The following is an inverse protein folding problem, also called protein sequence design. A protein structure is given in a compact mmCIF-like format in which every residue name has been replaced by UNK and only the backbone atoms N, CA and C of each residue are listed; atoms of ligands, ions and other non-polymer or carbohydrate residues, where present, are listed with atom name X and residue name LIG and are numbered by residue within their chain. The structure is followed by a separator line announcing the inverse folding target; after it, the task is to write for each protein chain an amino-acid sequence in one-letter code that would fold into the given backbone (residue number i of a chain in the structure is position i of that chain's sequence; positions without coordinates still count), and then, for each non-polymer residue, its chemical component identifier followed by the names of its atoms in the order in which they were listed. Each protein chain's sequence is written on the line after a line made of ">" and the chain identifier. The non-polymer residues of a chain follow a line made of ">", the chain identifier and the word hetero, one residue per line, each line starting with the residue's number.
data_IF_448501723259
#
_entry.id   IF_448501723259
#
_cell.length_a   1.000
_cell.length_b   1.000
_cell.length_c   1.000
_cell.angle_alpha   90.00
_cell.angle_beta   90.00
_cell.angle_gamma   90.00
#
_symmetry.space_group_name_H-M   'P 1'
#
loop_
_entity.id
_entity.type
_entity.pdbx_description
1 polymer ?
#
# COMPACT_ATOMS: atom_id res chain seq x y z
N UNK A 1 -37.51 -7.55 -26.90
CA UNK A 1 -36.23 -8.86 -26.90
C UNK A 1 -34.82 -7.78 -27.33
N UNK A 2 -33.56 -7.59 -26.30
CA UNK A 2 -33.23 -8.54 -25.28
C UNK A 2 -32.16 -7.95 -24.12
N UNK A 3 -32.71 -7.76 -22.94
CA UNK A 3 -31.55 -7.37 -21.73
C UNK A 3 -30.92 -9.04 -21.32
N UNK A 4 -29.47 -9.01 -22.32
CA UNK A 4 -28.82 -9.80 -21.29
C UNK A 4 -28.32 -9.55 -20.09
N UNK A 5 -28.71 -10.18 -19.08
CA UNK A 5 -28.20 -10.42 -17.81
C UNK A 5 -26.73 -10.61 -17.90
N UNK A 6 -26.32 -9.29 -17.04
CA UNK A 6 -24.99 -9.72 -16.42
C UNK A 6 -24.98 -10.27 -15.34
N UNK A 7 -24.17 -11.52 -15.07
CA UNK A 7 -24.35 -11.78 -13.77
C UNK A 7 -23.59 -11.26 -12.66
N UNK A 8 -24.60 -11.73 -11.78
CA UNK A 8 -23.66 -11.83 -10.27
C UNK A 8 -22.66 -12.49 -10.37
N UNK A 9 -21.73 -11.52 -9.86
CA UNK A 9 -20.14 -11.54 -9.05
C UNK A 9 -20.52 -11.72 -8.06
N UNK A 10 -21.09 -12.51 -6.82
CA UNK A 10 -21.07 -12.97 -5.65
C UNK A 10 -19.94 -13.14 -5.13
N UNK A 11 -19.36 -12.49 -4.50
CA UNK A 11 -17.70 -12.53 -3.89
C UNK A 11 -18.29 -12.60 -2.83
N UNK A 12 -17.89 -14.08 -2.43
CA UNK A 12 -17.99 -14.57 -0.91
C UNK A 12 -17.21 -13.79 -0.40
N UNK A 13 -16.95 -12.65 0.52
CA UNK A 13 -15.72 -12.31 1.41
C UNK A 13 -16.17 -12.95 2.88
N UNK A 14 -15.79 -13.65 3.09
CA UNK A 14 -15.61 -13.65 4.87
C UNK A 14 -14.76 -13.01 5.47
N UNK A 15 -15.13 -11.89 6.03
CA UNK A 15 -14.66 -11.39 6.99
C UNK A 15 -14.59 -11.44 8.48
N UNK A 16 -13.57 -12.47 9.17
CA UNK A 16 -13.34 -13.02 9.91
C UNK A 16 -12.74 -11.54 10.91
N UNK A 17 -14.08 -10.19 11.34
CA UNK A 17 -13.80 -9.77 12.07
C UNK A 17 -13.82 -9.74 13.76
N UNK A 18 -13.79 -10.72 14.26
CA UNK A 18 -14.23 -11.52 15.27
C UNK A 18 -13.22 -12.07 15.86
N UNK A 19 -11.90 -10.93 16.49
CA UNK A 19 -11.13 -11.89 17.87
C UNK A 19 -10.03 -10.17 18.00
N UNK A 20 -9.96 -9.99 18.95
CA UNK A 20 -9.56 -8.79 19.10
C UNK A 20 -10.25 -7.83 20.38
N UNK A 21 -10.97 -7.65 21.17
CA UNK A 21 -10.28 -7.94 22.47
C UNK A 21 -11.27 -8.57 23.88
N UNK A 22 -11.01 -9.42 24.28
CA UNK A 22 -11.05 -10.26 25.91
C UNK A 22 -10.11 -9.74 26.67
N UNK A 23 -10.55 -9.16 27.69
CA UNK A 23 -10.13 -8.90 29.05
C UNK A 23 -10.36 -9.74 29.85
N UNK A 24 -10.59 -10.22 30.62
CA UNK A 24 -11.23 -11.16 31.57
C UNK A 24 -11.76 -10.49 33.44
N UNK A 25 -12.70 -10.67 33.24
CA UNK A 25 -12.90 -10.26 34.39
C UNK A 25 -14.96 -10.13 34.75
N UNK A 26 -15.52 -11.28 35.51
CA UNK A 26 -16.82 -11.47 35.81
C UNK A 26 -17.83 -11.32 35.02
N UNK A 27 -18.78 -12.14 35.00
CA UNK A 27 -20.21 -12.73 35.21
C UNK A 27 -20.68 -13.31 34.34
N UNK A 28 -21.43 -14.60 34.79
CA UNK A 28 -22.23 -14.98 33.55
C UNK A 28 -23.76 -14.23 33.57
N UNK A 29 -23.57 -13.86 32.48
CA UNK A 29 -25.43 -13.37 31.83
C UNK A 29 -25.14 -14.22 30.36
N UNK A 30 -26.09 -14.60 29.86
CA UNK A 30 -26.10 -15.12 28.49
C UNK A 30 -26.15 -14.03 27.55
N UNK A 31 -25.05 -13.74 27.03
CA UNK A 31 -24.92 -13.09 25.95
C UNK A 31 -25.34 -13.47 24.28
N UNK A 32 -26.51 -12.69 24.62
CA UNK A 32 -27.11 -12.61 23.32
C UNK A 32 -25.73 -11.96 22.79
N UNK A 33 -25.20 -12.32 21.70
CA UNK A 33 -23.85 -11.66 20.40
C UNK A 33 -24.47 -10.49 20.45
N UNK A 34 -24.21 -9.47 20.84
CA UNK A 34 -24.61 -8.01 20.52
C UNK A 34 -23.62 -7.79 19.21
N UNK A 35 -24.08 -7.78 18.17
CA UNK A 35 -23.48 -7.76 16.71
C UNK A 35 -23.13 -5.94 16.66
N UNK A 36 -21.84 -5.70 16.12
CA UNK A 36 -21.39 -4.63 16.70
C UNK A 36 -21.88 -3.54 15.61
N UNK A 37 -21.96 -2.25 15.72
CA UNK A 37 -22.65 -1.29 14.76
C UNK A 37 -22.07 -1.60 13.00
N UNK A 38 -20.85 -2.19 12.80
CA UNK A 38 -20.24 -2.10 11.86
C UNK A 38 -20.52 -2.92 11.61
N UNK A 39 -20.73 -4.32 12.06
CA UNK A 39 -21.33 -5.65 11.23
C UNK A 39 -23.12 -5.53 11.05
N UNK A 40 -23.91 -4.58 11.30
CA UNK A 40 -25.16 -4.36 11.27
C UNK A 40 -25.25 -3.70 10.26
N UNK A 41 -24.55 -2.02 9.96
CA UNK A 41 -24.22 -1.57 9.12
C UNK A 41 -23.91 -1.96 7.62
N UNK A 42 -22.70 -3.20 7.84
CA UNK A 42 -22.41 -3.80 6.46
C UNK A 42 -23.37 -4.63 5.98
N UNK A 43 -24.57 -5.18 6.64
CA UNK A 43 -25.83 -6.04 6.71
C UNK A 43 -26.47 -5.31 5.74
N UNK A 44 -27.05 -4.26 6.58
CA UNK A 44 -27.88 -3.31 5.77
C UNK A 44 -27.53 -2.41 3.86
N UNK A 45 -25.69 -2.25 4.06
CA UNK A 45 -25.25 -1.64 2.98
C UNK A 45 -25.32 -2.88 2.06
N UNK A 46 -25.28 -4.14 2.21
CA UNK A 46 -25.44 -5.53 1.48
C UNK A 46 -26.37 -5.80 0.85
N UNK A 47 -27.78 -5.40 1.91
CA UNK A 47 -29.03 -4.87 1.30
C UNK A 47 -29.47 -3.81 0.56
N UNK A 48 -28.92 -2.82 0.72
CA UNK A 48 -28.88 -1.70 0.08
C UNK A 48 -30.24 -1.15 0.80
N UNK A 49 -30.01 -1.14 1.73
CA UNK A 49 -31.17 -0.89 3.09
C UNK A 49 -30.60 0.69 3.36
N UNK A 50 -30.87 1.62 3.09
CA UNK A 50 -30.62 2.83 3.43
C UNK A 50 -30.78 3.67 4.67
N UNK A 51 -32.17 3.37 4.76
CA UNK A 51 -32.98 3.92 6.07
C UNK A 51 -31.98 3.16 6.88
N UNK A 52 -31.96 1.75 7.03
CA UNK A 52 -31.72 1.04 8.12
C UNK A 52 -30.11 1.61 8.31
N UNK A 53 -29.23 1.68 7.64
CA UNK A 53 -28.14 2.44 7.70
C UNK A 53 -28.06 3.64 8.18
N UNK A 54 -29.35 4.73 8.46
CA UNK A 54 -29.16 5.96 8.92
C UNK A 54 -29.94 5.86 10.48
N UNK A 55 -31.15 4.71 10.38
CA UNK A 55 -31.14 4.68 11.97
C UNK A 55 -30.09 4.06 13.31
N UNK A 56 -29.04 2.88 12.24
CA UNK A 56 -28.42 2.65 12.78
C UNK A 56 -27.08 3.85 13.32
N UNK A 57 -26.75 4.64 12.80
CA UNK A 57 -25.91 5.99 12.95
C UNK A 57 -26.53 7.09 13.90
N UNK A 58 -28.09 7.09 14.24
CA UNK A 58 -28.88 7.94 15.08
C UNK A 58 -28.49 7.13 16.64
N UNK A 59 -29.18 5.81 16.19
CA UNK A 59 -29.26 4.92 17.52
C UNK A 59 -27.90 4.45 18.19
N UNK A 60 -26.86 4.38 17.59
CA UNK A 60 -25.38 3.69 17.75
C UNK A 60 -24.36 4.84 17.36
N UNK A 61 -24.70 6.00 17.68
CA UNK A 61 -23.40 7.26 16.86
C UNK A 61 -22.92 7.27 17.43
N UNK A 62 -22.11 6.63 19.01
CA UNK A 62 -21.02 6.42 20.02
C UNK A 62 -20.21 5.33 18.98
N UNK A 63 -20.67 4.59 18.85
CA UNK A 63 -19.82 2.98 17.99
C UNK A 63 -19.09 3.29 16.79
N UNK A 64 -19.64 4.34 16.16
CA UNK A 64 -18.69 4.60 14.83
C UNK A 64 -17.49 4.82 14.97
N UNK A 65 -17.27 6.20 15.06
CA UNK A 65 -16.31 6.40 14.66
C UNK A 65 -14.85 5.73 15.70
N UNK A 66 -14.57 4.72 16.97
CA UNK A 66 -13.50 3.73 16.85
C UNK A 66 -13.70 2.51 15.73
N UNK A 67 -14.53 2.23 15.62
CA UNK A 67 -14.93 1.30 13.85
C UNK A 67 -14.21 1.85 12.57
N UNK A 68 -14.38 3.45 12.43
CA UNK A 68 -14.05 3.65 11.36
C UNK A 68 -12.64 4.07 11.15
N UNK A 69 -12.04 3.79 12.70
CA UNK A 69 -10.91 4.23 12.94
C UNK A 69 -9.93 2.92 12.66
N UNK A 70 -10.92 1.78 13.31
CA UNK A 70 -9.73 0.44 12.81
C UNK A 70 -9.86 0.34 11.46
N UNK A 71 -10.73 0.80 10.60
CA UNK A 71 -11.13 0.20 8.91
C UNK A 71 -9.77 0.96 8.45
N UNK A 72 -10.00 2.50 8.76
CA UNK A 72 -8.51 3.18 8.25
C UNK A 72 -7.11 2.57 8.86
N UNK A 73 -6.94 1.99 10.07
CA UNK A 73 -5.87 1.80 10.46
C UNK A 73 -5.13 0.83 9.44
N UNK A 74 -6.09 -0.72 9.38
CA UNK A 74 -6.03 -1.76 8.77
C UNK A 74 -5.59 -1.21 7.29
N UNK A 75 -6.66 -0.73 6.50
CA UNK A 75 -6.17 -0.14 5.13
C UNK A 75 -4.84 0.77 4.91
N UNK A 76 -4.47 1.09 5.81
CA UNK A 76 -3.40 1.67 6.08
C UNK A 76 -1.88 0.48 6.03
N UNK A 77 -2.16 -0.16 6.31
CA UNK A 77 -1.17 -1.44 6.46
C UNK A 77 -0.47 -1.78 5.42
N UNK A 78 0.52 -2.05 5.09
CA UNK A 78 1.48 -1.97 4.13
C UNK A 78 1.28 -3.29 3.60
N UNK A 79 0.82 -4.10 4.22
CA UNK A 79 0.59 -5.77 3.49
C UNK A 79 -0.84 -5.85 2.96
N UNK A 80 -1.81 -4.90 3.28
CA UNK A 80 -3.01 -4.96 2.53
C UNK A 80 -2.74 -4.52 0.80
N UNK A 81 -3.78 -5.68 0.45
CA UNK A 81 -3.72 -5.23 -1.02
C UNK A 81 -4.39 -3.59 -1.66
N UNK A 82 -3.70 -3.41 -2.74
CA UNK A 82 -4.20 -1.58 -2.65
C UNK A 82 -5.40 -1.54 -3.12
N UNK A 83 -6.38 -2.71 -3.68
CA UNK A 83 -7.91 -2.81 -4.05
C UNK A 83 -8.71 -2.71 -2.46
N UNK A 84 -8.15 -3.87 -2.32
CA UNK A 84 -8.52 -3.90 -0.86
C UNK A 84 -8.56 -2.79 0.29
N UNK A 85 -7.66 -2.25 0.40
CA UNK A 85 -7.23 -0.32 1.36
C UNK A 85 -8.13 0.47 0.25
N UNK A 86 -8.27 0.03 -0.80
CA UNK A 86 -9.46 1.16 -1.57
C UNK A 86 -11.07 1.10 -1.08
N UNK A 87 -11.28 -0.33 -1.20
CA UNK A 87 -12.44 -0.89 -0.87
C UNK A 87 -12.66 -0.02 0.82
N UNK A 88 -12.41 -0.57 1.70
CA UNK A 88 -11.79 0.16 3.12
C UNK A 88 -12.27 1.37 3.18
N UNK A 89 -11.62 1.96 2.64
CA UNK A 89 -11.70 3.73 2.95
C UNK A 89 -12.85 4.00 2.04
N UNK A 90 -13.32 3.52 1.04
CA UNK A 90 -14.80 3.62 0.47
C UNK A 90 -16.37 3.44 1.34
N UNK A 91 -15.96 2.41 2.31
CA UNK A 91 -16.84 1.54 3.28
C UNK A 91 -16.55 3.01 4.22
N UNK A 92 -15.63 3.33 4.51
CA UNK A 92 -15.22 4.03 5.64
C UNK A 92 -15.38 5.29 5.70
N UNK A 93 -15.74 6.07 4.86
CA UNK A 93 -15.83 7.05 3.69
C UNK A 93 -17.49 7.36 3.44
N UNK A 94 -18.39 6.02 3.56
CA UNK A 94 -19.45 6.18 2.97
C UNK A 94 -20.33 6.27 4.83
N UNK A 95 -19.77 5.76 6.16
CA UNK A 95 -19.98 5.41 6.80
C UNK A 95 -19.76 6.55 7.82
N UNK A 96 -18.73 7.49 7.67
CA UNK A 96 -18.07 8.75 7.97
C UNK A 96 -19.32 9.98 7.53
N UNK A 97 -19.58 10.09 6.27
CA UNK A 97 -20.19 11.07 5.34
C UNK A 97 -21.76 10.80 5.55
N UNK A 98 -22.15 9.75 6.43
CA UNK A 98 -23.67 9.50 6.50
C UNK A 98 -24.18 9.64 8.06
N UNK A 99 -22.44 9.50 9.13
CA UNK A 99 -22.58 9.94 10.43
C UNK A 99 -22.26 11.73 10.88
N UNK A 100 -21.38 12.55 9.89
CA UNK A 100 -21.71 13.89 9.37
C UNK A 100 -22.88 13.97 9.02
N UNK A 101 -24.25 13.78 7.89
CA UNK A 101 -25.08 14.06 7.89
C UNK A 101 -25.78 13.68 8.62
N UNK A 102 -26.07 12.72 9.87
CA UNK A 102 -27.29 12.90 10.88
C UNK A 102 -26.85 13.14 11.74
N UNK A 103 -25.39 13.51 12.35
CA UNK A 103 -24.97 14.18 14.24
C UNK A 103 -24.51 15.82 13.52
N UNK A 104 -24.33 16.02 12.63
CA UNK A 104 -23.67 17.14 12.00
C UNK A 104 -21.89 17.22 12.11
N UNK A 105 -21.57 16.03 12.90
CA UNK A 105 -20.24 15.77 13.14
C UNK A 105 -19.29 15.68 12.03
N UNK A 106 -18.90 16.44 10.98
CA UNK A 106 -17.83 16.26 10.18
C UNK A 106 -16.43 15.66 10.20
N UNK A 107 -15.90 15.53 11.53
CA UNK A 107 -14.21 15.60 12.01
C UNK A 107 -14.15 13.99 11.20
N UNK A 108 -15.33 13.15 11.67
CA UNK A 108 -15.07 11.95 11.27
C UNK A 108 -15.03 11.64 10.06
N UNK A 109 -15.67 12.50 8.48
CA UNK A 109 -14.95 12.78 7.20
C UNK A 109 -13.83 13.14 7.06
N UNK A 110 -13.99 14.21 7.63
CA UNK A 110 -12.47 14.78 7.10
C UNK A 110 -11.22 13.70 7.73
N UNK A 111 -11.35 13.30 8.74
CA UNK A 111 -10.39 12.02 9.34
C UNK A 111 -10.07 10.95 8.54
N UNK A 112 -11.24 10.22 7.15
CA UNK A 112 -11.10 9.17 7.03
C UNK A 112 -10.41 9.76 5.07
N UNK A 113 -10.58 11.56 4.82
CA UNK A 113 -10.46 11.92 3.44
C UNK A 113 -9.04 12.42 3.60
N UNK A 114 -8.27 12.77 4.93
CA UNK A 114 -7.10 12.79 5.46
C UNK A 114 -6.13 11.40 5.21
N UNK A 115 -6.64 10.57 5.33
CA UNK A 115 -5.75 9.45 5.26
C UNK A 115 -5.70 8.76 4.03
N UNK A 116 -6.88 9.40 3.93
CA UNK A 116 -6.94 8.23 2.47
C UNK A 116 -5.99 8.68 1.58
N UNK A 117 -6.22 10.26 1.45
CA UNK A 117 -5.02 11.27 0.49
C UNK A 117 -3.61 10.62 0.97
N UNK A 118 -3.41 10.19 2.28
CA UNK A 118 -1.95 9.88 2.85
C UNK A 118 -1.32 8.22 1.71
N UNK A 119 -2.75 7.97 2.06
CA UNK A 119 -2.63 6.29 1.85
C UNK A 119 -2.00 6.30 -0.13
N UNK A 120 -3.37 7.16 -0.64
CA UNK A 120 -2.87 7.55 -2.57
C UNK A 120 -1.18 8.29 -2.28
N UNK A 121 -0.78 9.00 -1.78
CA UNK A 121 0.34 9.55 -1.62
C UNK A 121 1.28 8.19 -1.63
N UNK A 122 1.60 7.76 -0.23
CA UNK A 122 2.41 6.42 -0.01
C UNK A 122 2.61 5.51 -1.02
N UNK A 123 1.45 4.80 -1.69
CA UNK A 123 1.06 3.94 -2.67
C UNK A 123 1.86 4.36 -3.93
N UNK A 124 1.34 5.91 -4.91
CA UNK A 124 1.89 6.51 -5.57
C UNK A 124 3.42 6.70 -5.30
N UNK A 125 4.21 6.26 -4.42
CA UNK A 125 5.48 6.28 -3.96
C UNK A 125 5.91 5.41 -3.89
N UNK A 126 5.29 4.26 -3.84
CA UNK A 126 5.57 2.78 -2.96
C UNK A 126 5.79 2.34 -4.78
N UNK A 127 4.76 2.06 -5.32
CA UNK A 127 4.87 1.43 -6.99
C UNK A 127 5.77 1.78 -7.77
N UNK A 128 6.71 1.14 -7.82
CA UNK A 128 7.58 1.94 -9.08
C UNK A 128 6.86 0.76 -10.43
N UNK A 129 6.43 1.53 -11.33
CA UNK A 129 5.70 1.21 -12.79
C UNK A 129 6.56 -0.27 -13.59
N UNK A 130 6.54 -0.87 -13.90
CA UNK A 130 7.29 -1.83 -14.42
C UNK A 130 8.28 -1.15 -15.77
N UNK A 131 7.49 -0.84 -16.25
CA UNK A 131 8.34 -0.28 -17.67
C UNK A 131 8.93 0.76 -17.46
N UNK A 132 8.76 1.87 -16.29
CA UNK A 132 10.14 2.41 -15.81
C UNK A 132 10.79 2.17 -15.00
N UNK A 133 10.56 1.18 -14.58
CA UNK A 133 11.94 0.28 -13.69
C UNK A 133 12.70 -0.48 -14.60
N UNK A 134 12.23 -1.14 -15.45
CA UNK A 134 13.05 -2.06 -16.77
C UNK A 134 13.87 -0.87 -17.64
N UNK A 135 13.34 0.25 -18.09
CA UNK A 135 14.16 0.79 -19.00
C UNK A 135 15.26 1.78 -17.61
N UNK A 136 14.92 1.97 -16.34
CA UNK A 136 15.96 2.53 -15.52
C UNK A 136 17.40 1.71 -15.37
N UNK A 137 16.74 0.08 -15.10
CA UNK A 137 17.13 -0.71 -14.84
C UNK A 137 18.46 -0.56 -15.91
N UNK A 138 18.24 -0.47 -17.29
CA UNK A 138 18.64 -0.66 -18.53
C UNK A 138 19.57 0.37 -18.76
N UNK A 139 19.45 1.50 -18.39
CA UNK A 139 20.18 3.01 -18.59
C UNK A 139 21.10 2.96 -17.71
N UNK A 140 21.05 2.05 -16.64
CA UNK A 140 21.89 1.60 -15.05
C UNK A 140 22.54 0.88 -15.61
N UNK A 141 22.22 -0.16 -16.09
CA UNK A 141 23.37 -1.18 -17.06
C UNK A 141 24.30 -1.04 -18.11
N UNK A 142 24.00 0.14 -18.61
CA UNK A 142 24.76 0.71 -19.69
C UNK A 142 25.56 1.50 -19.75
N UNK A 143 25.46 2.20 -18.33
CA UNK A 143 26.98 2.71 -18.07
C UNK A 143 28.40 2.36 -17.51
N UNK A 144 28.53 1.03 -18.12
CA UNK A 144 29.56 0.55 -18.39
C UNK A 144 29.37 -1.77 -18.94
N UNK A 145 31.05 -1.34 -18.60
CA UNK A 145 31.14 -3.03 -19.34
C UNK A 145 31.27 -3.70 -18.64
N UNK A 146 31.23 -4.90 -19.37
CA UNK A 146 30.69 -6.54 -18.68
C UNK A 146 29.52 -6.67 -18.12
N UNK A 147 29.39 -7.99 -17.04
CA UNK A 147 28.73 -8.85 -17.08
C UNK A 147 27.47 -8.11 -15.57
N UNK A 148 26.71 -7.04 -15.86
CA UNK A 148 26.44 -6.47 -14.28
C UNK A 148 24.99 -6.60 -14.78
N UNK A 149 24.31 -6.67 -13.19
CA UNK A 149 22.98 -6.96 -12.91
C UNK A 149 22.41 -6.22 -12.11
N UNK A 150 21.35 -5.58 -12.14
CA UNK A 150 20.42 -5.10 -11.21
C UNK A 150 19.80 -5.54 -10.22
N UNK A 151 19.97 -6.14 -8.90
CA UNK A 151 19.50 -7.56 -8.23
C UNK A 151 18.74 -6.53 -7.58
N UNK A 152 18.36 -5.66 -6.98
CA UNK A 152 17.10 -4.85 -6.42
C UNK A 152 16.60 -3.75 -6.51
N UNK A 153 15.90 -3.75 -7.27
CA UNK A 153 14.91 -2.25 -7.50
C UNK A 153 13.81 -2.45 -6.93
N UNK A 154 13.61 -1.24 -5.36
CA UNK A 154 12.29 -1.32 -5.18
C UNK A 154 11.92 -0.35 -3.92
N UNK A 155 11.27 0.06 -3.22
CA UNK A 155 11.29 1.08 -2.03
C UNK A 155 11.43 0.08 -1.20
N UNK A 156 12.06 1.03 -0.23
CA UNK A 156 12.67 0.86 1.14
C UNK A 156 11.17 0.93 2.38
N UNK A 157 11.11 0.47 3.19
CA UNK A 157 10.03 1.04 4.25
C UNK A 157 10.02 2.03 4.70
N UNK A 158 11.06 3.01 4.32
CA UNK A 158 11.28 4.07 4.93
C UNK A 158 11.05 5.09 3.72
N UNK A 159 10.09 4.44 2.70
CA UNK A 159 9.84 5.28 1.60
C UNK A 159 11.18 5.68 0.61
N UNK A 160 12.34 5.34 0.72
CA UNK A 160 12.99 5.95 0.13
C UNK A 160 13.75 4.62 -0.86
N UNK A 161 14.05 4.81 -1.98
CA UNK A 161 14.51 3.72 -2.90
C UNK A 161 15.78 2.79 -2.91
N UNK A 162 15.80 1.52 -3.05
CA UNK A 162 17.15 0.60 -2.46
C UNK A 162 17.15 -0.14 -4.31
N UNK A 163 18.14 0.68 -4.36
CA UNK A 163 19.12 -0.23 -5.81
C UNK A 163 20.60 -1.04 -5.06
N UNK A 164 20.15 -2.31 -6.08
CA UNK A 164 21.73 -2.98 -5.61
C UNK A 164 22.33 -3.46 -6.86
N UNK A 165 23.11 -3.38 -7.13
CA UNK A 165 23.91 -3.61 -8.38
C UNK A 165 25.00 -4.40 -8.44
N UNK A 166 25.19 -5.36 -8.62
CA UNK A 166 25.91 -6.79 -8.70
C UNK A 166 26.81 -6.67 -9.82
N UNK A 167 28.31 -6.72 -9.73
CA UNK A 167 29.30 -6.99 -10.59
C UNK A 167 29.43 -8.12 -10.45
N UNK A 168 29.28 -9.01 -11.63
CA UNK A 168 30.00 -10.24 -11.81
C UNK A 168 31.19 -10.43 -12.84
N UNK A 169 32.09 -10.85 -12.06
CA UNK A 169 33.26 -11.62 -12.82
C UNK A 169 32.61 -12.16 -14.33
N UNK A 170 32.96 -12.14 -15.12
CA UNK A 170 32.44 -13.94 -16.35
C UNK A 170 33.22 -14.80 -16.05
N UNK A 171 32.84 -15.79 -15.20
CA UNK A 171 33.73 -16.74 -15.38
C UNK A 171 33.14 -17.87 -16.61
N UNK A 172 33.59 -17.88 -17.68
CA UNK A 172 33.40 -18.65 -18.55
C UNK A 172 33.21 -17.46 -19.95
N UNK A 173 33.07 -16.60 -20.03
CA UNK A 173 33.18 -15.73 -21.32
C UNK A 173 34.76 -15.83 -22.00
N UNK A 174 34.51 -15.74 -23.23
CA UNK A 174 36.13 -16.35 -24.40
C UNK A 174 36.69 -14.54 -24.19
N UNK A 175 36.32 -13.87 -23.96
CA UNK A 175 36.37 -12.09 -23.36
C UNK A 175 36.76 -12.18 -21.89
N UNK A 176 37.86 -11.84 -21.60
CA UNK A 176 38.24 -11.32 -20.50
C UNK A 176 38.08 -9.90 -19.92
N UNK A 177 37.17 -9.30 -20.47
CA UNK A 177 36.74 -7.96 -19.65
C UNK A 177 36.34 -8.27 -18.58
N UNK A 178 37.24 -7.77 -17.85
CA UNK A 178 36.89 -7.40 -16.29
C UNK A 178 35.96 -6.27 -16.29
N UNK A 179 34.98 -6.25 -15.36
CA UNK A 179 33.61 -5.36 -15.42
C UNK A 179 34.49 -3.77 -15.05
N UNK A 180 34.61 -2.76 -15.72
CA UNK A 180 34.86 -1.81 -15.77
C UNK A 180 33.63 -0.78 -15.99
N UNK A 181 33.72 -0.28 -14.25
CA UNK A 181 32.63 0.48 -13.77
C UNK A 181 33.89 1.95 -13.42
N UNK A 182 33.49 2.92 -13.97
CA UNK A 182 34.34 4.30 -13.51
C UNK A 182 33.57 4.93 -12.11
N UNK A 183 33.84 4.22 -11.10
CA UNK A 183 33.17 4.62 -9.90
C UNK A 183 33.06 5.90 -9.49
N UNK A 184 33.96 6.60 -10.36
CA UNK A 184 33.61 8.48 -10.24
C UNK A 184 32.71 9.40 -10.88
N UNK A 185 32.36 8.53 -11.76
CA UNK A 185 30.93 8.23 -12.47
C UNK A 185 29.55 7.71 -11.80
N UNK A 186 30.01 7.43 -10.95
CA UNK A 186 28.22 6.68 -9.95
C UNK A 186 27.35 7.63 -9.91
N UNK A 187 27.43 8.95 -9.75
CA UNK A 187 26.49 10.22 -9.64
C UNK A 187 25.86 10.38 -10.96
N UNK A 188 26.22 9.32 -11.99
CA UNK A 188 25.66 9.32 -13.16
C UNK A 188 23.95 8.19 -13.01
N UNK A 189 24.58 7.29 -12.53
CA UNK A 189 23.15 6.43 -11.87
C UNK A 189 22.12 7.37 -10.96
N UNK A 190 22.45 8.39 -9.78
CA UNK A 190 21.60 9.05 -9.50
C UNK A 190 21.03 10.05 -10.34
N UNK A 191 21.60 10.72 -11.52
CA UNK A 191 20.76 11.23 -12.44
C UNK A 191 19.97 10.67 -13.06
N UNK A 192 19.99 9.33 -13.50
CA UNK A 192 19.39 8.32 -14.38
C UNK A 192 18.28 8.06 -13.46
N UNK A 193 17.69 7.71 -12.22
CA UNK A 193 17.31 7.72 -11.51
C UNK A 193 16.11 8.55 -11.38
N UNK A 194 17.12 9.51 -10.89
CA UNK A 194 16.10 11.43 -10.62
C UNK A 194 15.06 11.56 -11.93
N UNK A 195 15.46 11.11 -13.03
CA UNK A 195 14.78 11.33 -14.26
C UNK A 195 14.33 10.35 -14.82
N UNK A 196 14.77 8.85 -14.88
CA UNK A 196 12.98 8.37 -14.73
C UNK A 196 12.10 7.83 -13.64
N UNK A 197 12.59 8.79 -12.58
CA UNK A 197 11.66 8.79 -11.00
C UNK A 197 11.85 9.49 -10.81
N UNK A 198 11.40 11.15 -11.13
CA UNK A 198 11.37 12.10 -10.51
C UNK A 198 10.24 12.48 -8.71
N UNK A 199 9.85 11.26 -8.36
CA UNK A 199 8.89 11.47 -7.36
C UNK A 199 10.14 11.07 -6.00
N UNK A 200 11.16 10.05 -6.74
CA UNK A 200 12.21 9.36 -5.88
C UNK A 200 13.30 10.58 -4.81
N UNK A 201 12.83 10.62 -4.05
CA UNK A 201 13.49 12.03 -3.28
C UNK A 201 14.54 12.01 -2.23
N UNK A 202 14.60 10.19 -1.76
CA UNK A 202 15.87 9.62 -0.80
C UNK A 202 15.89 8.25 -1.44
N UNK A 203 17.21 7.71 -1.71
CA UNK A 203 16.97 6.39 -1.41
C UNK A 203 18.89 5.74 -1.67
N UNK A 204 19.45 4.77 -1.52
CA UNK A 204 20.98 4.08 -2.02
C UNK A 204 20.88 3.25 -2.96
N UNK A 205 21.64 3.61 -3.38
CA UNK A 205 22.39 2.49 -4.43
C UNK A 205 23.40 2.28 -4.50
N UNK A 206 23.82 0.54 -3.77
CA UNK A 206 24.83 -0.04 -3.51
C UNK A 206 25.63 -1.06 -4.81
N UNK A 207 26.86 -1.09 -4.95
CA UNK A 207 27.57 -1.72 -5.88
C UNK A 207 27.95 -2.94 -5.39
N UNK A 208 28.31 -4.19 -5.43
CA UNK A 208 28.84 -5.10 -5.01
C UNK A 208 28.96 -6.29 -5.97
N UNK A 209 30.21 -7.02 -5.32
CA UNK A 209 30.93 -8.18 -6.54
C UNK A 209 30.93 -8.95 -5.39
N UNK A 210 30.36 -10.20 -5.44
CA UNK A 210 30.30 -11.54 -5.03
C UNK A 210 29.58 -10.85 -3.27
N UNK A 211 28.77 -10.50 -3.44
CA UNK A 211 28.69 -10.14 -2.07
C UNK A 211 29.44 -9.24 -1.36
N UNK A 212 30.79 -8.35 -1.52
CA UNK A 212 31.71 -7.66 -1.08
C UNK A 212 30.94 -6.16 -1.62
N UNK A 213 31.09 -5.12 -0.79
CA UNK A 213 30.25 -3.91 -0.82
C UNK A 213 31.36 -3.34 -1.32
N UNK A 214 31.34 -2.20 -2.77
CA UNK A 214 32.41 -1.68 -3.78
C UNK A 214 32.01 -0.57 -3.51
N UNK A 215 30.92 -0.02 -3.55
CA UNK A 215 30.79 1.48 -3.39
C UNK A 215 29.06 1.66 -2.87
N UNK A 216 28.94 3.01 -2.31
CA UNK A 216 27.35 3.13 -1.81
C UNK A 216 27.31 4.62 -2.56
N UNK A 217 26.30 5.12 -3.17
CA UNK A 217 25.79 6.61 -3.34
C UNK A 217 24.42 6.80 -2.82
N UNK A 218 24.10 7.98 -2.28
CA UNK A 218 22.66 7.81 -1.52
C UNK A 218 22.29 8.98 -2.89
N UNK A 219 21.20 8.98 -3.07
CA UNK A 219 20.07 9.85 -3.55
C UNK A 219 19.47 11.14 -2.14
N UNK A 220 19.98 12.43 -2.47
CA UNK A 220 19.51 13.31 -1.55
C UNK A 220 18.51 14.08 -2.44
#
# INVERSE_FOLDING_TARGET
>A
MAYKSIALFTATIFISLSMITYSPAMADEEKEEHKSAGTLFFEAFQEQDEKAMKELIKTRANDFPPEVIEMVRYAMNPDVAPEEAKYIFSVAGLIAKMFGDETGDQRLLQAVSVNYGNFLKSRDTSILQPEVVDKTKKEITDLGTGNWRVNVFKMGPDGGLIVEIDVRESSGASSFETPKINLKESRKVVQIVKANLPKVKKGKITWSSMGVGLKTVFIE
#
